data_IF_004957302930
#
_entry.id   IF_004957302930
#
_cell.length_a   1.000
_cell.length_b   1.000
_cell.length_c   1.000
_cell.angle_alpha   90.00
_cell.angle_beta   90.00
_cell.angle_gamma   90.00
#
_symmetry.space_group_name_H-M   'P 1'
#
loop_
_entity.id
_entity.type
_entity.pdbx_description
1 polymer ?
#
# COMPACT_ATOMS: atom_id res chain seq x y z
N UNK A 1 -17.01 7.08 -47.66
CA UNK A 1 -18.02 5.73 -47.51
C UNK A 1 -18.79 5.15 -45.89
N UNK A 2 -20.15 5.04 -45.64
CA UNK A 2 -20.95 5.13 -44.65
C UNK A 2 -20.63 3.72 -43.89
N UNK A 3 -20.11 3.08 -43.08
CA UNK A 3 -20.03 1.86 -42.12
C UNK A 3 -21.70 1.77 -41.56
N UNK A 4 -22.01 1.12 -42.80
CA UNK A 4 -23.34 -0.35 -41.84
C UNK A 4 -23.09 -1.03 -40.98
N UNK A 5 -23.86 -0.72 -39.46
CA UNK A 5 -23.20 -1.32 -38.59
C UNK A 5 -24.33 -2.71 -38.82
N UNK A 6 -23.69 -3.52 -39.11
CA UNK A 6 -24.84 -5.18 -39.27
C UNK A 6 -25.70 -4.97 -38.09
N UNK A 7 -26.53 -4.47 -37.74
CA UNK A 7 -27.59 -5.20 -36.58
C UNK A 7 -28.41 -6.27 -36.29
N UNK A 8 -27.70 -7.47 -36.33
CA UNK A 8 -29.10 -8.47 -36.94
C UNK A 8 -28.39 -9.69 -35.55
N UNK A 9 -27.38 -9.57 -34.56
CA UNK A 9 -27.68 -10.43 -33.44
C UNK A 9 -28.53 -10.03 -32.03
N UNK A 10 -29.34 -9.86 -31.99
CA UNK A 10 -29.71 -9.08 -30.55
C UNK A 10 -30.28 -10.33 -29.50
N UNK A 11 -29.52 -10.42 -28.76
CA UNK A 11 -29.51 -11.32 -27.52
C UNK A 11 -30.47 -12.37 -27.58
N UNK A 12 -30.46 -13.56 -27.68
CA UNK A 12 -30.95 -14.44 -27.14
C UNK A 12 -30.88 -14.07 -25.55
N UNK A 13 -31.74 -13.70 -25.14
CA UNK A 13 -31.85 -13.43 -23.60
C UNK A 13 -31.69 -14.82 -23.08
N UNK A 14 -30.85 -15.06 -22.43
CA UNK A 14 -30.19 -15.68 -21.65
C UNK A 14 -31.85 -16.46 -20.86
N UNK A 15 -32.16 -17.32 -20.83
CA UNK A 15 -33.67 -18.16 -19.89
C UNK A 15 -33.21 -17.79 -18.41
N UNK A 16 -34.52 -17.15 -17.93
CA UNK A 16 -34.02 -17.50 -16.46
C UNK A 16 -33.52 -18.46 -15.65
N UNK A 17 -34.49 -19.53 -16.09
CA UNK A 17 -33.75 -20.96 -15.52
C UNK A 17 -31.88 -21.29 -15.72
N UNK A 18 -31.51 -20.60 -16.46
CA UNK A 18 -30.35 -20.74 -16.55
C UNK A 18 -29.36 -20.03 -16.03
N UNK A 19 -29.88 -18.69 -15.76
CA UNK A 19 -29.37 -17.92 -14.50
C UNK A 19 -29.34 -18.57 -13.20
N UNK A 20 -30.13 -18.74 -12.97
CA UNK A 20 -30.90 -19.62 -11.45
C UNK A 20 -29.93 -20.60 -11.24
N UNK A 21 -30.15 -21.69 -12.15
CA UNK A 21 -29.04 -22.66 -12.13
C UNK A 21 -27.60 -22.16 -12.15
N UNK A 22 -26.82 -20.65 -12.78
CA UNK A 22 -25.50 -20.48 -12.32
C UNK A 22 -25.32 -19.96 -10.99
N UNK A 23 -26.23 -19.23 -10.43
CA UNK A 23 -26.57 -19.06 -8.95
C UNK A 23 -26.72 -19.75 -7.97
N UNK A 24 -27.23 -20.81 -8.39
CA UNK A 24 -27.22 -22.10 -7.62
C UNK A 24 -26.10 -22.92 -7.34
N UNK A 25 -25.73 -22.85 -8.59
CA UNK A 25 -24.19 -23.41 -8.87
C UNK A 25 -22.57 -23.14 -8.34
N UNK A 26 -22.58 -21.38 -8.03
CA UNK A 26 -21.60 -20.44 -7.49
C UNK A 26 -22.21 -20.45 -6.16
N UNK A 27 -23.16 -20.46 -5.46
CA UNK A 27 -23.79 -20.74 -3.90
C UNK A 27 -23.11 -21.72 -3.68
N UNK A 28 -23.05 -22.65 -4.08
CA UNK A 28 -22.62 -24.30 -3.68
C UNK A 28 -21.11 -24.30 -3.67
N UNK A 29 -20.62 -24.51 -4.85
CA UNK A 29 -19.10 -23.62 -4.92
C UNK A 29 -18.53 -22.72 -3.39
N UNK A 30 -19.63 -21.47 -3.25
CA UNK A 30 -19.19 -20.90 -2.08
C UNK A 30 -18.91 -21.31 -0.92
N UNK A 31 -20.23 -22.06 -0.60
CA UNK A 31 -20.78 -22.94 0.51
C UNK A 31 -19.32 -24.06 0.60
N UNK A 32 -18.95 -24.49 0.14
CA UNK A 32 -18.22 -25.77 -0.88
C UNK A 32 -16.75 -24.91 0.03
N UNK A 33 -16.31 -23.77 -0.48
CA UNK A 33 -15.19 -23.29 -0.34
C UNK A 33 -14.82 -22.77 1.04
N UNK A 34 -16.08 -22.46 1.71
CA UNK A 34 -16.11 -22.41 3.29
C UNK A 34 -16.27 -23.10 4.04
N UNK A 35 -16.63 -24.03 3.68
CA UNK A 35 -16.20 -25.78 4.08
C UNK A 35 -15.15 -25.94 4.42
N UNK A 36 -13.96 -25.74 2.86
CA UNK A 36 -12.81 -26.12 2.94
C UNK A 36 -12.42 -25.18 3.71
N UNK A 37 -12.29 -23.86 3.37
CA UNK A 37 -11.42 -22.61 4.42
C UNK A 37 -12.10 -23.36 6.04
N UNK A 38 -13.09 -23.75 6.56
CA UNK A 38 -13.11 -24.23 7.92
C UNK A 38 -12.19 -25.30 8.28
N UNK A 39 -11.92 -26.16 7.32
CA UNK A 39 -11.30 -27.43 7.86
C UNK A 39 -10.06 -27.25 7.47
N UNK A 40 -9.54 -26.78 6.75
CA UNK A 40 -7.69 -26.30 6.72
C UNK A 40 -7.42 -25.39 7.52
N UNK A 41 -7.99 -24.14 8.30
CA UNK A 41 -7.63 -23.01 8.73
C UNK A 41 -6.88 -21.75 8.04
N UNK A 42 -6.84 -20.78 8.30
CA UNK A 42 -6.25 -20.03 7.48
C UNK A 42 -4.57 -19.92 8.05
N UNK A 43 -4.46 -21.04 8.81
CA UNK A 43 -2.90 -21.11 9.47
C UNK A 43 -1.86 -21.62 8.79
N UNK A 44 -0.60 -21.48 9.20
CA UNK A 44 0.32 -22.18 8.61
C UNK A 44 -0.02 -23.47 9.03
N UNK A 45 0.31 -25.02 8.31
CA UNK A 45 0.24 -26.68 8.57
C UNK A 45 0.90 -26.83 9.78
N UNK A 46 2.24 -26.23 9.66
CA UNK A 46 3.53 -26.07 10.46
C UNK A 46 2.91 -25.87 11.87
N UNK A 47 2.10 -24.50 12.15
CA UNK A 47 1.60 -24.17 13.50
C UNK A 47 0.72 -24.73 13.62
N UNK A 48 -0.56 -24.96 12.85
CA UNK A 48 -1.28 -26.03 13.32
C UNK A 48 -1.13 -27.21 13.81
N UNK A 49 0.20 -28.29 13.21
CA UNK A 49 0.59 -29.41 13.89
C UNK A 49 1.13 -28.99 15.80
N UNK A 50 2.06 -27.86 15.44
CA UNK A 50 2.65 -27.77 16.86
C UNK A 50 1.11 -26.79 17.85
N UNK A 51 0.43 -26.22 17.45
CA UNK A 51 -0.65 -26.36 17.99
C UNK A 51 -1.83 -27.45 18.28
N UNK A 52 -1.63 -28.27 17.62
CA UNK A 52 -2.57 -29.87 18.08
C UNK A 52 -1.76 -30.38 19.13
N UNK A 53 0.22 -30.49 18.70
CA UNK A 53 0.89 -30.70 20.39
C UNK A 53 0.47 -30.25 21.42
N UNK A 54 0.23 -29.05 21.32
CA UNK A 54 0.40 -27.69 22.68
C UNK A 54 -0.72 -27.85 23.19
N UNK A 55 -1.83 -26.98 22.70
CA UNK A 55 -3.05 -27.01 22.97
C UNK A 55 -4.02 -27.19 21.79
N UNK A 56 -4.42 -28.43 21.96
CA UNK A 56 -5.25 -29.30 20.80
C UNK A 56 -6.41 -28.64 20.93
N UNK A 57 -7.49 -28.68 22.26
CA UNK A 57 -8.76 -27.39 22.59
C UNK A 57 -8.42 -25.72 21.74
N UNK A 58 -7.22 -25.44 21.10
CA UNK A 58 -7.66 -23.90 20.83
C UNK A 58 -7.92 -24.42 19.17
N UNK A 59 -7.23 -25.54 19.08
CA UNK A 59 -7.47 -25.94 17.48
C UNK A 59 -8.99 -26.28 17.39
N UNK A 60 -9.17 -27.08 18.10
CA UNK A 60 -10.69 -26.78 17.76
C UNK A 60 -11.90 -25.71 18.50
N UNK A 61 -11.37 -24.83 19.00
CA UNK A 61 -12.37 -23.81 18.92
C UNK A 61 -11.68 -22.90 17.45
N UNK A 62 -10.75 -22.74 16.98
CA UNK A 62 -10.48 -22.17 15.39
C UNK A 62 -10.98 -22.73 14.78
N UNK A 63 -11.17 -23.60 14.44
CA UNK A 63 -12.33 -24.70 13.76
C UNK A 63 -14.00 -24.68 13.85
N UNK A 64 -14.12 -23.76 14.79
CA UNK A 64 -15.49 -23.71 15.43
C UNK A 64 -16.23 -22.82 14.18
N UNK A 65 -17.65 -22.36 14.19
CA UNK A 65 -18.02 -20.92 13.28
C UNK A 65 -17.26 -19.83 13.87
N UNK A 66 -17.34 -19.70 15.37
CA UNK A 66 -16.73 -18.62 15.76
C UNK A 66 -15.41 -18.29 15.81
N UNK A 67 -14.29 -19.37 15.49
CA UNK A 67 -13.05 -19.22 15.22
C UNK A 67 -12.56 -18.61 13.82
N UNK A 68 -13.40 -19.71 12.79
CA UNK A 68 -13.76 -18.95 11.62
C UNK A 68 -14.15 -17.53 11.34
N UNK A 69 -15.12 -16.91 12.14
CA UNK A 69 -15.46 -15.40 12.18
C UNK A 69 -14.44 -14.12 12.83
N UNK A 70 -13.87 -14.78 14.02
CA UNK A 70 -13.11 -14.25 14.29
C UNK A 70 -11.44 -14.53 13.01
N UNK A 71 -10.92 -15.33 12.34
CA UNK A 71 -10.44 -15.57 11.02
C UNK A 71 -10.86 -14.65 10.27
N UNK A 72 -11.88 -14.59 9.50
CA UNK A 72 -12.45 -13.62 8.17
C UNK A 72 -12.49 -12.04 8.73
N UNK A 73 -13.11 -12.02 10.23
CA UNK A 73 -12.44 -10.27 10.84
C UNK A 73 -11.15 -9.98 11.03
N UNK A 74 -10.27 -10.60 10.95
CA UNK A 74 -8.90 -10.47 11.01
C UNK A 74 -8.37 -9.98 9.98
N UNK A 75 -8.83 -10.85 8.81
CA UNK A 75 -8.48 -10.87 7.53
C UNK A 75 -8.76 -9.29 6.99
N UNK A 76 -9.96 -9.20 7.40
CA UNK A 76 -11.08 -7.95 7.02
C UNK A 76 -10.36 -7.17 7.47
N UNK A 77 -9.85 -6.72 8.67
CA UNK A 77 -9.08 -5.51 9.21
C UNK A 77 -8.18 -5.66 8.69
N UNK A 78 -6.57 -6.32 8.33
CA UNK A 78 -5.59 -6.50 7.76
C UNK A 78 -6.17 -5.90 6.22
N UNK A 79 -6.76 -6.26 5.30
CA UNK A 79 -7.35 -5.88 3.89
C UNK A 79 -7.54 -4.08 4.08
N UNK A 80 -8.06 -3.71 5.17
CA UNK A 80 -9.02 -2.50 5.58
C UNK A 80 -7.93 -1.47 5.88
N UNK A 81 -6.58 -2.28 6.31
CA UNK A 81 -5.59 -1.31 7.10
C UNK A 81 -4.58 -1.39 5.90
N UNK A 82 -4.66 -2.44 5.10
CA UNK A 82 -3.54 -2.06 3.64
C UNK A 82 -4.00 -0.92 2.85
N UNK A 83 -5.70 -1.41 2.69
CA UNK A 83 -6.46 -0.11 1.66
C UNK A 83 -6.33 1.35 2.44
N UNK A 84 -6.66 1.17 3.86
CA UNK A 84 -7.06 2.68 3.98
C UNK A 84 -5.05 3.31 4.16
N UNK A 85 -4.38 2.54 4.03
CA UNK A 85 -2.99 3.41 4.28
C UNK A 85 -2.55 3.42 2.94
N UNK A 86 -2.84 3.14 2.22
CA UNK A 86 -2.74 3.14 0.42
C UNK A 86 -3.50 4.86 0.15
N UNK A 87 -4.95 4.78 0.79
CA UNK A 87 -5.75 5.82 0.14
C UNK A 87 -4.96 7.41 0.87
N UNK A 88 -4.69 7.08 2.03
CA UNK A 88 -4.35 8.11 3.56
C UNK A 88 -3.02 8.37 2.91
N UNK A 89 -1.79 7.78 2.37
CA UNK A 89 -0.75 8.00 1.92
C UNK A 89 -1.05 9.09 0.46
N UNK A 90 -1.93 8.39 -0.23
CA UNK A 90 -2.23 9.46 -1.66
C UNK A 90 -2.53 10.63 -0.70
N UNK A 91 -3.41 10.50 -0.31
CA UNK A 91 -4.08 11.99 0.21
C UNK A 91 -2.84 12.88 0.89
N UNK A 92 -2.13 12.48 1.37
CA UNK A 92 -1.03 13.11 2.50
C UNK A 92 0.02 13.49 1.25
N UNK A 93 0.15 12.80 0.31
CA UNK A 93 1.01 13.05 -1.51
C UNK A 93 0.54 14.42 -1.59
N UNK A 94 -1.28 14.12 -2.31
CA UNK A 94 -1.74 14.90 -2.63
C UNK A 94 -1.81 16.28 -2.59
N UNK A 95 -2.06 16.41 -1.29
CA UNK A 95 -2.45 17.50 -0.14
C UNK A 95 -2.25 19.27 -1.03
N UNK A 96 -2.61 19.80 -0.96
CA UNK A 96 -1.98 21.74 -1.86
C UNK A 96 -0.74 22.01 -1.57
N UNK A 97 -0.45 21.28 0.13
CA UNK A 97 0.72 21.13 1.14
C UNK A 97 1.59 19.67 0.43
N UNK A 98 2.33 19.93 -0.31
CA UNK A 98 3.38 18.65 -0.64
C UNK A 98 4.30 18.32 0.90
N UNK A 99 3.99 17.51 1.61
CA UNK A 99 4.73 16.85 2.17
C UNK A 99 6.03 16.48 2.03
N UNK A 100 7.04 16.75 2.69
CA UNK A 100 8.20 15.42 2.57
C UNK A 100 7.95 14.02 2.78
N UNK A 101 7.84 13.47 1.37
CA UNK A 101 7.85 12.19 1.22
C UNK A 101 8.55 10.88 2.13
N UNK A 102 9.61 11.45 2.37
CA UNK A 102 10.97 10.26 2.71
C UNK A 102 10.47 10.61 4.44
N UNK A 103 10.05 11.86 5.20
CA UNK A 103 9.41 11.92 6.85
C UNK A 103 8.67 10.96 7.12
N UNK A 104 7.84 10.59 6.36
CA UNK A 104 6.91 8.98 6.66
C UNK A 104 7.41 7.89 7.03
N UNK A 105 8.15 7.32 5.99
CA UNK A 105 8.79 6.20 6.54
C UNK A 105 9.82 6.17 7.49
N UNK A 106 10.81 7.03 7.45
CA UNK A 106 11.34 7.63 8.74
C UNK A 106 10.54 7.52 10.25
N UNK A 107 9.70 8.20 10.52
CA UNK A 107 8.22 8.45 11.26
C UNK A 107 7.81 6.67 11.74
N UNK A 108 7.63 6.00 10.67
CA UNK A 108 6.97 4.63 10.79
C UNK A 108 7.88 4.32 11.14
N UNK A 109 9.46 4.17 10.84
CA UNK A 109 10.29 2.83 11.30
C UNK A 109 11.09 3.26 12.69
N UNK A 110 10.36 4.81 13.20
CA UNK A 110 11.13 4.98 14.67
C UNK A 110 9.86 5.06 15.61
N UNK A 111 8.56 5.01 14.88
CA UNK A 111 7.04 4.81 15.35
C UNK A 111 7.26 2.95 16.10
N UNK A 112 8.01 2.27 15.20
CA UNK A 112 7.62 1.05 15.16
C UNK A 112 9.04 0.12 16.25
N UNK A 113 10.29 0.98 16.36
CA UNK A 113 11.13 0.52 17.24
C UNK A 113 10.77 1.32 18.58
N UNK A 114 9.62 2.11 18.91
CA UNK A 114 8.94 2.41 19.81
C UNK A 114 8.12 1.74 20.40
N UNK A 115 7.27 1.20 19.60
CA UNK A 115 6.02 0.18 20.01
C UNK A 115 6.29 -1.36 20.31
N UNK A 116 7.90 -1.17 19.65
CA UNK A 116 8.33 -2.93 19.15
C UNK A 116 9.11 -3.30 20.82
N UNK A 117 9.63 -1.70 21.43
CA UNK A 117 10.48 -1.68 22.42
C UNK A 117 9.91 -1.73 24.00
N UNK A 118 8.48 -1.03 23.62
CA UNK A 118 7.67 -1.00 24.65
C UNK A 118 6.95 -2.29 24.62
N UNK A 119 6.77 -2.76 23.52
CA UNK A 119 5.87 -4.37 23.60
C UNK A 119 6.71 -5.26 24.10
N UNK A 120 7.77 -5.03 24.18
CA UNK A 120 8.98 -6.36 24.67
C UNK A 120 9.29 -5.75 25.85
N UNK A 121 9.05 -5.00 26.13
CA UNK A 121 9.12 -4.05 27.97
C UNK A 121 7.87 -4.68 28.81
N UNK A 122 6.70 -4.73 28.16
CA UNK A 122 5.56 -4.59 28.98
C UNK A 122 5.29 -6.28 29.07
N UNK A 123 5.36 -7.04 28.01
CA UNK A 123 4.80 -8.72 28.34
C UNK A 123 6.17 -9.49 28.80
N UNK A 124 7.67 -9.30 28.91
CA UNK A 124 8.79 -10.02 28.94
C UNK A 124 9.70 -9.26 30.18
N UNK A 125 9.62 -8.12 30.20
CA UNK A 125 10.08 -7.51 31.00
C UNK A 125 11.66 -6.65 30.91
N UNK A 126 12.54 -6.58 31.98
CA UNK A 126 13.74 -6.18 31.73
C UNK A 126 14.81 -6.73 30.88
N UNK A 127 14.74 -8.04 30.70
CA UNK A 127 15.78 -9.46 30.00
C UNK A 127 15.34 -8.99 28.57
N UNK A 128 14.20 -9.10 28.06
CA UNK A 128 13.47 -8.59 26.22
C UNK A 128 14.06 -7.50 25.78
N UNK A 129 13.92 -6.18 26.66
CA UNK A 129 14.39 -5.05 26.75
C UNK A 129 16.09 -4.96 26.46
N UNK A 130 17.13 -5.68 27.38
CA UNK A 130 17.85 -5.50 26.99
C UNK A 130 18.42 -6.37 25.37
N UNK A 131 17.63 -7.32 25.34
CA UNK A 131 17.94 -8.39 23.91
C UNK A 131 17.63 -7.56 22.81
N UNK A 132 16.14 -6.54 22.72
CA UNK A 132 16.31 -6.09 21.84
C UNK A 132 17.48 -5.11 21.47
N UNK A 133 18.24 -4.57 22.10
CA UNK A 133 19.57 -3.79 21.61
C UNK A 133 20.97 -5.28 21.59
N UNK A 134 20.57 -6.46 20.94
CA UNK A 134 21.44 -7.12 20.45
C UNK A 134 22.54 -6.78 19.31
N UNK A 135 23.11 -6.40 19.33
CA UNK A 135 23.85 -5.40 17.93
C UNK A 135 24.48 -6.60 16.64
N UNK A 136 24.22 -7.74 17.31
CA UNK A 136 24.70 -8.98 16.59
C UNK A 136 23.23 -9.46 15.40
N UNK A 137 22.19 -9.35 15.96
CA UNK A 137 21.42 -9.65 15.60
C UNK A 137 20.52 -8.78 15.14
N UNK A 138 20.87 -7.47 14.89
CA UNK A 138 20.38 -6.27 14.22
C UNK A 138 21.01 -6.20 13.25
N UNK A 139 22.52 -6.49 13.34
CA UNK A 139 23.45 -6.44 12.06
C UNK A 139 22.28 -7.54 11.37
N UNK A 140 22.30 -8.92 11.46
CA UNK A 140 22.21 -9.92 10.78
C UNK A 140 20.67 -9.68 10.09
N UNK A 141 19.75 -9.11 10.51
CA UNK A 141 18.56 -8.24 9.46
C UNK A 141 19.02 -7.06 9.10
N UNK A 142 19.99 -6.19 8.98
CA UNK A 142 19.98 -5.12 8.39
C UNK A 142 19.99 -5.45 6.81
N UNK A 143 20.56 -6.51 5.98
CA UNK A 143 20.56 -6.22 4.56
C UNK A 143 18.88 -6.66 4.04
N UNK A 144 17.89 -7.64 4.84
CA UNK A 144 16.52 -7.64 4.73
C UNK A 144 16.01 -5.90 4.90
N UNK A 145 16.60 -5.32 5.79
CA UNK A 145 15.99 -3.74 6.07
C UNK A 145 16.42 -3.01 5.47
N UNK A 146 17.44 -2.96 4.63
CA UNK A 146 17.80 -2.44 3.31
C UNK A 146 17.52 -2.69 1.84
N UNK A 147 16.81 -3.88 1.74
CA UNK A 147 15.95 -4.37 0.71
C UNK A 147 14.75 -3.64 0.50
N UNK A 148 14.32 -3.78 2.11
CA UNK A 148 12.71 -2.89 1.98
C UNK A 148 12.96 -1.49 2.35
N UNK A 149 13.82 -0.71 2.42
CA UNK A 149 13.88 1.15 2.30
C UNK A 149 14.08 1.01 1.62
N UNK A 150 15.10 0.17 0.54
CA UNK A 150 14.95 0.36 -0.91
C UNK A 150 13.88 0.55 -1.94
N UNK A 151 12.75 -0.55 -1.46
CA UNK A 151 11.48 -0.80 -1.92
C UNK A 151 10.69 0.70 -1.98
N UNK A 152 10.49 0.50 -0.19
CA UNK A 152 9.71 2.06 -0.17
C UNK A 152 10.27 3.05 -0.51
N UNK A 153 11.80 3.36 -0.67
CA UNK A 153 12.46 4.80 -1.57
C UNK A 153 11.55 4.57 -2.82
N UNK A 154 11.72 3.42 -4.15
CA UNK A 154 11.55 3.62 -5.07
C UNK A 154 9.95 3.77 -4.96
N UNK A 155 9.08 3.05 -4.39
CA UNK A 155 7.57 3.48 -3.91
C UNK A 155 7.55 5.29 -4.14
N UNK A 156 8.23 5.87 -2.79
CA UNK A 156 8.25 7.43 -2.95
C UNK A 156 8.40 7.83 -4.48
N UNK A 157 9.38 7.69 -4.93
CA UNK A 157 9.97 8.09 -6.09
C UNK A 157 8.87 8.06 -7.18
N UNK A 158 8.33 7.02 -7.05
CA UNK A 158 6.76 6.61 -8.16
C UNK A 158 5.60 7.46 -8.00
N UNK A 159 5.35 7.31 -6.93
CA UNK A 159 4.54 8.47 -6.66
C UNK A 159 4.80 10.08 -6.84
N UNK A 160 5.79 10.74 -6.19
CA UNK A 160 5.97 11.38 -6.89
C UNK A 160 5.98 12.13 -8.43
N UNK A 161 6.37 11.39 -9.11
CA UNK A 161 6.45 10.97 -10.75
C UNK A 161 5.20 10.91 -11.12
N UNK A 162 3.88 10.42 -10.56
CA UNK A 162 2.54 10.37 -11.08
C UNK A 162 1.61 11.85 -10.92
N UNK A 163 2.62 12.56 -10.27
CA UNK A 163 1.72 13.75 -9.56
C UNK A 163 1.82 14.94 -10.60
N UNK A 164 2.64 15.09 -11.26
CA UNK A 164 2.58 15.96 -12.44
C UNK A 164 2.05 15.86 -13.56
N UNK A 165 2.09 14.58 -13.90
CA UNK A 165 0.73 14.38 -15.14
C UNK A 165 -0.23 14.88 -15.13
N UNK A 166 -0.68 15.34 -13.97
CA UNK A 166 -2.19 15.22 -13.47
C UNK A 166 -2.69 16.98 -13.76
N UNK A 167 -1.39 17.87 -13.46
CA UNK A 167 -1.18 18.89 -13.71
C UNK A 167 -1.31 19.40 -15.15
N UNK A 168 -0.63 18.81 -15.99
CA UNK A 168 -1.01 18.79 -17.49
C UNK A 168 -1.96 18.59 -17.75
N UNK A 169 -2.89 17.54 -17.43
CA UNK A 169 -4.12 16.97 -17.48
C UNK A 169 -5.32 17.60 -17.28
N UNK A 170 -5.00 18.27 -15.87
CA UNK A 170 -5.81 19.70 -15.59
C UNK A 170 -5.91 20.89 -16.11
N UNK A 171 -4.55 21.23 -16.81
CA UNK A 171 -4.84 22.67 -17.64
C UNK A 171 -5.14 21.98 -19.15
N UNK A 172 -5.17 20.86 -19.53
CA UNK A 172 -5.97 20.11 -20.70
C UNK A 172 -7.62 20.27 -20.77
N UNK A 173 -7.91 20.03 -19.33
CA UNK A 173 -9.28 20.22 -18.73
C UNK A 173 -10.05 21.35 -18.88
N UNK A 174 -9.72 22.76 -19.17
CA UNK A 174 -9.83 24.07 -19.41
C UNK A 174 -10.12 24.54 -20.63
N UNK A 175 -9.33 23.86 -21.36
CA UNK A 175 -9.87 23.32 -23.27
C UNK A 175 -10.73 22.67 -23.57
N UNK A 176 -11.25 21.92 -23.01
CA UNK A 176 -12.03 20.96 -23.10
C UNK A 176 -14.00 20.93 -22.74
N UNK A 177 -14.26 22.00 -22.76
CA UNK A 177 -15.67 22.36 -22.10
C UNK A 177 -16.22 21.70 -23.18
N UNK A 178 -16.16 20.97 -24.19
CA UNK A 178 -17.60 20.33 -24.78
C UNK A 178 -17.61 19.05 -25.32
N UNK A 179 -16.98 18.20 -25.03
CA UNK A 179 -17.16 17.38 -25.22
C UNK A 179 -17.53 15.96 -24.24
N UNK A 180 -18.86 15.00 -24.45
CA UNK A 180 -19.58 14.30 -23.72
C UNK A 180 -19.18 12.94 -23.52
N UNK A 181 -18.91 12.32 -22.47
CA UNK A 181 -19.15 11.12 -21.73
C UNK A 181 -18.16 9.80 -22.61
N UNK A 182 -16.94 9.90 -21.96
CA UNK A 182 -16.41 8.32 -22.38
C UNK A 182 -15.54 8.52 -21.11
N UNK A 183 -16.02 7.32 -20.71
CA UNK A 183 -14.76 7.12 -19.25
C UNK A 183 -13.03 6.93 -19.67
N UNK A 184 -12.69 7.89 -19.20
CA UNK A 184 -10.95 8.20 -19.43
C UNK A 184 -9.78 7.26 -19.53
N UNK A 185 -10.15 5.96 -18.76
CA UNK A 185 -9.65 5.37 -18.16
C UNK A 185 -9.35 4.06 -19.45
N UNK A 186 -9.41 4.16 -20.83
CA UNK A 186 -9.23 3.22 -21.80
C UNK A 186 -9.10 4.22 -23.08
N UNK A 187 -9.14 5.57 -22.96
CA UNK A 187 -8.43 6.50 -24.28
C UNK A 187 -7.58 6.23 -24.26
N UNK A 188 -6.79 5.37 -24.72
CA UNK A 188 -4.93 5.44 -25.26
C UNK A 188 -5.52 5.69 -26.62
N UNK A 189 -6.69 6.53 -27.20
CA UNK A 189 -6.24 6.46 -28.49
C UNK A 189 -6.10 7.73 -29.77
N UNK A 190 -5.41 8.02 -30.56
CA UNK A 190 -5.29 8.55 -31.41
C UNK A 190 -4.87 10.58 -31.47
N UNK A 191 -4.13 10.69 -30.72
CA UNK A 191 -3.77 11.67 -31.13
C UNK A 191 -3.08 12.53 -32.20
N UNK A 192 -3.36 12.62 -33.56
CA UNK A 192 -2.88 12.95 -34.60
C UNK A 192 -2.09 14.37 -34.79
N UNK A 193 -1.96 15.17 -33.73
CA UNK A 193 -1.29 16.10 -33.76
C UNK A 193 -0.35 16.95 -33.25
N UNK A 194 0.50 16.18 -32.43
CA UNK A 194 1.38 16.25 -31.48
C UNK A 194 2.74 14.92 -31.68
N UNK A 195 3.13 15.17 -32.86
CA UNK A 195 4.34 14.06 -33.41
C UNK A 195 5.76 13.91 -31.56
N UNK A 196 6.04 15.63 -31.28
CA UNK A 196 7.38 15.75 -30.36
C UNK A 196 6.56 15.29 -28.96
N UNK A 197 5.22 15.87 -28.56
CA UNK A 197 5.19 15.18 -27.45
C UNK A 197 4.70 13.80 -26.61
N UNK A 198 4.46 12.70 -27.66
CA UNK A 198 3.55 11.88 -28.06
C UNK A 198 5.07 10.29 -27.19
N UNK A 199 6.32 11.30 -27.92
CA UNK A 199 7.87 10.29 -27.57
C UNK A 199 7.74 10.83 -25.53
N UNK A 200 7.48 11.96 -24.83
CA UNK A 200 8.00 12.04 -23.84
C UNK A 200 6.97 11.61 -23.16
N UNK A 201 5.42 11.52 -23.24
CA UNK A 201 4.41 11.05 -22.52
C UNK A 201 5.46 9.18 -22.54
N UNK A 202 5.60 8.62 -23.13
CA UNK A 202 5.38 7.26 -23.43
C UNK A 202 7.37 6.82 -22.73
N UNK A 203 8.02 7.36 -23.11
CA UNK A 203 8.96 7.80 -22.03
C UNK A 203 9.43 7.30 -20.21
N UNK A 204 7.93 8.49 -20.27
CA UNK A 204 7.83 8.78 -19.15
C UNK A 204 6.55 7.84 -18.25
N UNK A 205 6.03 7.07 -19.20
CA UNK A 205 5.07 5.74 -18.43
C UNK A 205 6.32 4.33 -18.66
N UNK A 206 6.90 4.57 -19.36
CA UNK A 206 7.65 3.30 -19.19
C UNK A 206 9.00 3.44 -18.06
N UNK A 207 9.23 4.60 -17.82
CA UNK A 207 9.46 4.57 -16.36
C UNK A 207 9.07 4.69 -14.99
N UNK A 208 7.86 4.91 -15.34
CA UNK A 208 7.11 4.63 -14.22
C UNK A 208 6.70 3.39 -13.61
N UNK A 209 6.90 2.10 -14.87
CA UNK A 209 6.20 1.29 -14.98
C UNK A 209 7.87 0.30 -14.21
N UNK A 210 8.60 0.88 -14.71
CA UNK A 210 9.83 0.24 -14.64
C UNK A 210 10.27 0.14 -13.00
N UNK A 211 9.75 1.66 -11.94
CA UNK A 211 9.96 1.87 -11.09
C UNK A 211 8.96 0.87 -9.70
N UNK A 212 8.02 0.80 -10.57
CA UNK A 212 6.74 0.20 -9.99
C UNK A 212 7.48 -1.29 -10.16
N UNK A 213 7.69 -2.38 -10.65
CA UNK A 213 8.50 -3.25 -11.20
C UNK A 213 9.63 -3.12 -10.07
N UNK A 214 10.55 -2.73 -10.09
CA UNK A 214 11.57 -2.79 -9.41
C UNK A 214 10.87 -2.80 -7.82
N UNK A 215 9.99 -1.90 -7.43
CA UNK A 215 9.65 -1.52 -5.69
C UNK A 215 8.94 -3.58 -5.82
N UNK A 216 8.04 -3.40 -7.25
CA UNK A 216 7.48 -5.05 -6.32
C UNK A 216 8.81 -6.22 -6.57
N UNK A 217 9.57 -6.65 -7.16
CA UNK A 217 10.84 -7.43 -6.90
C UNK A 217 11.57 -7.25 -5.67
N UNK A 218 11.94 -6.24 -5.35
CA UNK A 218 12.43 -5.87 -3.89
C UNK A 218 11.95 -5.75 -2.89
N UNK A 219 10.43 -5.49 -2.97
CA UNK A 219 9.75 -6.04 -2.02
C UNK A 219 9.25 -7.88 -2.10
N UNK A 220 9.23 -8.52 -2.70
CA UNK A 220 9.43 -9.79 -2.95
C UNK A 220 10.37 -10.85 -2.26
N UNK A 221 11.42 -10.00 -2.94
CA UNK A 221 12.75 -10.39 -2.56
C UNK A 221 13.18 -10.33 -0.83
N UNK A 222 12.89 -8.96 -0.12
CA UNK A 222 12.97 -8.32 0.69
C UNK A 222 11.62 -9.30 2.23
N UNK A 223 10.80 -9.70 1.21
CA UNK A 223 9.64 -10.90 1.71
C UNK A 223 10.24 -12.05 2.21
N UNK A 224 11.12 -12.83 1.08
CA UNK A 224 11.42 -14.08 0.92
C UNK A 224 12.51 -14.43 2.41
N UNK A 225 13.53 -12.98 2.16
CA UNK A 225 14.83 -13.04 2.98
C UNK A 225 13.80 -12.73 4.25
N UNK A 226 12.86 -12.16 4.38
CA UNK A 226 12.49 -11.73 6.15
C UNK A 226 12.07 -13.10 6.65
N UNK A 227 11.02 -13.50 6.17
CA UNK A 227 10.95 -15.00 6.25
C UNK A 227 11.90 -16.00 6.29
N UNK A 228 12.60 -15.98 6.05
CA UNK A 228 14.44 -17.13 6.06
C UNK A 228 14.25 -16.94 7.86
N UNK A 229 14.77 -15.31 7.49
CA UNK A 229 15.34 -15.12 9.16
C UNK A 229 14.69 -14.88 10.32
N UNK A 230 12.67 -14.78 10.03
CA UNK A 230 12.49 -14.96 11.13
C UNK A 230 12.18 -16.52 11.41
N UNK A 231 12.18 -17.23 10.56
CA UNK A 231 12.10 -18.61 11.01
C UNK A 231 13.76 -19.55 11.31
N UNK A 232 14.58 -18.80 11.05
CA UNK A 232 16.41 -19.10 11.34
C UNK A 232 15.94 -19.09 13.00
N UNK A 233 15.46 -17.75 13.92
CA UNK A 233 15.13 -17.75 15.04
C UNK A 233 13.95 -18.02 15.45
N UNK A 234 13.54 -19.34 15.55
CA UNK A 234 12.57 -20.28 16.14
C UNK A 234 12.46 -20.37 17.60
N UNK A 235 11.77 -19.50 18.32
CA UNK A 235 12.02 -19.15 19.31
C UNK A 235 11.98 -17.80 19.92
N UNK A 236 11.97 -16.55 19.18
CA UNK A 236 12.00 -15.08 19.64
C UNK A 236 11.01 -15.13 19.69
N UNK A 237 10.40 -14.26 20.58
CA UNK A 237 9.12 -13.45 19.58
C UNK A 237 9.03 -12.97 19.07
N UNK A 238 7.88 -12.29 18.27
CA UNK A 238 7.87 -12.25 16.54
C UNK A 238 8.08 -9.98 16.78
N UNK A 239 7.84 -9.46 18.44
CA UNK A 239 8.32 -8.20 18.49
C UNK A 239 9.36 -8.12 18.36
N UNK A 240 9.99 -8.83 19.42
CA UNK A 240 11.23 -8.79 19.43
C UNK A 240 12.26 -8.54 17.86
N UNK A 241 11.90 -9.84 17.28
CA UNK A 241 12.41 -9.77 15.83
C UNK A 241 12.45 -8.42 14.73
N UNK A 242 11.07 -8.55 15.26
CA UNK A 242 10.55 -6.67 14.36
C UNK A 242 11.31 -5.56 15.15
N UNK A 243 11.71 -5.24 16.33
CA UNK A 243 12.27 -4.51 16.68
C UNK A 243 13.78 -4.46 16.28
N UNK A 244 14.55 -5.85 16.01
CA UNK A 244 15.78 -5.91 15.15
C UNK A 244 15.68 -5.39 13.97
N UNK A 245 15.06 -5.55 13.83
CA UNK A 245 14.21 -5.34 12.10
C UNK A 245 14.03 -3.55 11.35
N UNK A 246 13.46 -3.20 12.34
CA UNK A 246 13.25 -1.94 12.38
C UNK A 246 14.44 -0.82 12.89
N UNK A 247 15.17 -1.44 13.59
CA UNK A 247 16.34 -0.76 14.57
C UNK A 247 17.63 -1.03 13.63
N UNK A 248 17.66 -1.76 12.73
CA UNK A 248 18.53 -1.77 11.40
C UNK A 248 18.08 -0.98 10.45
N UNK A 249 16.45 -1.29 10.01
CA UNK A 249 15.91 -0.17 8.90
C UNK A 249 15.64 0.99 8.94
N UNK A 250 15.82 1.79 10.08
CA UNK A 250 15.84 3.02 10.96
C UNK A 250 16.85 3.84 10.06
N UNK A 251 18.46 3.56 10.26
CA UNK A 251 19.32 4.21 9.38
C UNK A 251 19.35 4.41 7.91
N UNK A 252 19.14 3.27 7.85
CA UNK A 252 18.76 2.60 5.85
C UNK A 252 17.60 3.95 5.92
N UNK A 253 16.72 3.71 6.19
CA UNK A 253 15.69 4.89 5.56
C UNK A 253 16.09 6.52 6.15
N UNK A 254 16.90 6.88 6.74
CA UNK A 254 17.37 8.03 6.67
C UNK A 254 18.36 8.43 6.15
N UNK A 255 19.44 7.48 5.16
CA UNK A 255 20.10 7.14 3.98
C UNK A 255 19.53 7.10 2.85
N UNK A 256 18.58 6.52 2.71
CA UNK A 256 17.82 6.90 1.75
C UNK A 256 17.08 7.96 1.71
N UNK A 257 16.83 8.79 2.26
CA UNK A 257 16.10 9.89 2.33
C UNK A 257 17.08 11.37 1.67
N UNK A 258 18.42 10.74 1.56
CA UNK A 258 19.58 11.76 1.12
C UNK A 258 19.45 11.15 -0.06
N UNK A 259 19.59 9.99 -0.42
CA UNK A 259 20.27 9.42 -1.97
C UNK A 259 19.03 9.04 -2.96
N UNK A 260 17.88 9.43 -2.28
CA UNK A 260 16.70 9.15 -3.06
C UNK A 260 16.76 10.76 -4.21
N UNK A 261 16.68 12.02 -3.42
CA UNK A 261 16.39 12.78 -3.89
C UNK A 261 17.74 13.29 -5.14
N UNK A 262 19.05 12.76 -4.40
CA UNK A 262 20.20 12.77 -5.32
C UNK A 262 20.38 12.13 -6.68
N UNK A 263 20.04 10.91 -6.35
CA UNK A 263 19.88 9.60 -7.71
C UNK A 263 18.87 10.42 -8.71
N UNK A 264 17.46 11.46 -8.20
CA UNK A 264 16.56 11.77 -8.91
C UNK A 264 17.54 12.77 -9.37
N UNK A 265 18.03 13.76 -9.14
CA UNK A 265 19.38 14.80 -9.41
C UNK A 265 19.70 14.22 -10.71
N UNK A 266 20.96 13.04 -10.36
CA UNK A 266 21.78 12.47 -11.56
C UNK A 266 21.04 12.07 -12.52
N UNK A 267 19.73 11.48 -12.54
CA UNK A 267 18.50 10.86 -13.41
C UNK A 267 18.63 12.14 -14.64
N UNK A 268 18.77 13.18 -13.87
CA UNK A 268 18.11 14.50 -14.87
C UNK A 268 16.73 15.27 -14.51
N UNK A 269 15.92 14.56 -13.06
CA UNK A 269 15.01 14.86 -13.09
C UNK A 269 14.83 16.59 -12.85
N UNK A 270 13.88 16.99 -13.05
CA UNK A 270 13.93 18.45 -12.80
C UNK A 270 13.89 18.98 -11.54
N UNK A 271 14.43 20.20 -11.20
CA UNK A 271 15.13 20.56 -9.69
C UNK A 271 13.97 20.87 -8.60
N UNK A 272 12.21 21.07 -9.27
CA UNK A 272 11.18 21.37 -8.57
C UNK A 272 11.00 20.21 -8.24
N UNK A 273 11.15 18.97 -8.56
CA UNK A 273 10.58 17.28 -8.21
C UNK A 273 11.63 16.83 -6.88
N UNK A 274 12.50 17.13 -7.50
CA UNK A 274 13.74 16.42 -6.12
C UNK A 274 13.95 17.51 -5.00
N UNK A 275 13.85 18.89 -5.35
CA UNK A 275 14.89 19.39 -4.14
C UNK A 275 13.45 19.30 -3.35
N UNK A 276 12.26 19.61 -3.20
CA UNK A 276 10.83 19.76 -2.35
C UNK A 276 11.23 18.65 -1.49
N UNK A 277 11.46 17.71 -1.68
CA UNK A 277 12.10 16.11 -0.96
C UNK A 277 12.81 16.19 0.11
N UNK A 278 13.93 16.97 -0.23
CA UNK A 278 15.51 17.17 0.56
C UNK A 278 14.53 18.28 1.90
N UNK A 279 14.62 17.42 3.31
CA UNK A 279 13.70 17.89 4.13
C UNK A 279 14.58 18.92 5.31
N UNK A 280 16.37 18.56 4.68
CA UNK A 280 17.26 19.56 5.56
C UNK A 280 17.40 20.81 4.32
N UNK A 281 16.98 20.99 3.19
CA UNK A 281 16.88 22.03 2.61
C UNK A 281 15.68 23.37 2.98
N UNK A 282 16.07 24.54 3.29
CA UNK A 282 15.03 25.46 3.45
C UNK A 282 14.34 25.34 2.53
N UNK A 283 13.06 26.01 2.38
CA UNK A 283 11.77 26.45 1.67
C UNK A 283 12.40 28.05 1.31
N UNK A 284 12.32 28.34 -0.27
CA UNK A 284 12.28 29.65 -0.25
C UNK A 284 11.17 30.29 -0.10
N UNK A 285 9.99 29.79 -0.21
CA UNK A 285 8.65 30.05 0.13
C UNK A 285 8.77 30.79 1.35
N UNK A 286 9.96 30.25 2.53
CA UNK A 286 9.15 30.29 3.81
C UNK A 286 9.17 31.88 3.83
N UNK A 287 9.30 33.15 3.30
CA UNK A 287 9.63 34.32 3.58
C UNK A 287 8.18 34.64 3.17
N UNK A 288 7.07 34.13 2.57
CA UNK A 288 5.81 35.24 1.93
C UNK A 288 4.90 35.24 2.95
N UNK A 289 4.80 36.22 3.02
CA UNK A 289 3.45 36.55 4.33
C UNK A 289 2.26 36.09 4.00
N UNK A 290 2.05 35.79 2.80
CA UNK A 290 0.83 35.44 2.77
C UNK A 290 1.15 33.75 2.57
N UNK A 291 1.68 33.09 3.25
CA UNK A 291 2.11 31.82 2.76
C UNK A 291 1.31 31.37 4.43
N UNK A 292 1.39 31.83 5.62
CA UNK A 292 0.54 31.61 6.70
C UNK A 292 -0.93 31.72 6.41
N UNK A 293 -1.87 32.48 6.06
CA UNK A 293 -2.72 32.76 5.60
C UNK A 293 -3.61 31.74 4.46
N UNK A 294 -2.59 31.17 3.70
CA UNK A 294 -3.93 29.91 3.02
C UNK A 294 -4.02 29.26 3.73
N UNK A 295 -3.45 28.37 5.01
CA UNK A 295 -4.10 26.79 5.48
C UNK A 295 -4.11 27.36 6.93
N UNK A 296 -5.24 27.71 7.28
CA UNK A 296 -5.25 27.97 8.97
C UNK A 296 -5.16 26.78 9.87
N UNK A 297 -6.00 25.80 8.62
CA UNK A 297 -6.21 23.91 9.46
C UNK A 297 -5.04 23.34 9.38
N UNK A 298 -3.98 24.01 8.78
CA UNK A 298 -2.42 23.00 8.67
C UNK A 298 -1.54 22.91 9.54
N UNK A 299 -0.06 22.61 9.96
CA UNK A 299 0.55 22.89 11.00
C UNK A 299 1.76 23.20 9.94
N UNK A 300 1.71 24.12 9.85
CA UNK A 300 2.52 25.17 8.78
C UNK A 300 4.06 25.23 9.38
N UNK A 301 4.88 23.89 8.79
CA UNK A 301 6.31 24.28 9.44
C UNK A 301 7.17 24.85 8.37
N UNK A 302 7.38 25.98 8.01
CA UNK A 302 8.34 26.90 7.32
C UNK A 302 9.40 26.48 7.12
N UNK A 303 9.92 24.64 6.77
CA UNK A 303 11.36 23.99 6.53
C UNK A 303 10.98 22.48 7.58
N UNK A 304 11.80 21.92 7.37
CA UNK A 304 12.67 21.02 8.25
C UNK A 304 12.10 19.15 7.83
N UNK A 305 11.62 18.46 8.77
CA UNK A 305 11.71 17.32 8.44
C UNK A 305 10.15 17.00 8.17
N UNK A 306 9.20 17.79 9.34
CA UNK A 306 7.92 18.04 9.37
C UNK A 306 7.35 18.98 8.82
N UNK A 307 7.70 19.28 7.61
CA UNK A 307 6.81 20.41 6.50
C UNK A 307 5.74 19.48 5.96
N UNK A 308 4.94 20.49 6.14
CA UNK A 308 3.64 20.22 5.77
C UNK A 308 2.67 19.43 6.10
N UNK A 309 3.14 18.82 7.11
CA UNK A 309 2.54 17.53 7.24
C UNK A 309 1.10 17.98 8.05
N UNK A 310 -0.40 17.25 7.27
CA UNK A 310 -1.60 17.33 7.85
C UNK A 310 -1.74 16.31 8.72
N UNK A 311 -2.79 16.28 8.90
CA UNK A 311 -3.82 15.29 9.73
C UNK A 311 -4.13 14.17 9.00
N UNK A 312 -3.88 14.31 7.81
CA UNK A 312 -4.00 12.95 6.70
C UNK A 312 -2.11 12.27 6.50
N UNK A 313 -1.43 12.79 6.99
CA UNK A 313 0.17 12.29 7.31
C UNK A 313 0.13 12.04 8.54
N UNK A 314 -0.65 11.90 9.41
CA UNK A 314 -0.92 11.37 10.88
C UNK A 314 -1.53 10.25 10.72
N UNK A 315 -2.28 10.16 9.81
CA UNK A 315 -3.37 8.93 9.68
C UNK A 315 -2.86 7.86 9.08
N UNK A 316 -2.22 8.51 8.06
CA UNK A 316 -1.07 7.67 7.42
C UNK A 316 0.00 6.99 8.40
N UNK A 317 0.59 7.44 9.06
CA UNK A 317 1.43 7.05 9.55
C UNK A 317 1.00 6.01 10.59
N UNK A 318 -0.39 6.26 11.49
CA UNK A 318 -0.71 5.28 12.35
C UNK A 318 -1.27 3.59 11.54
N UNK A 319 -1.93 4.38 10.38
CA UNK A 319 -2.31 3.11 9.62
C UNK A 319 -0.98 2.10 8.88
N UNK A 320 -0.27 2.89 8.66
CA UNK A 320 0.93 2.09 8.27
C UNK A 320 2.16 1.42 9.00
N UNK A 321 1.59 1.83 10.21
CA UNK A 321 2.31 1.60 11.63
C UNK A 321 1.88 0.15 11.96
N UNK A 322 0.73 0.44 12.27
CA UNK A 322 -0.63 -0.57 12.34
C UNK A 322 -0.61 -1.84 11.42
N UNK A 323 -0.75 -1.33 10.07
CA UNK A 323 -0.34 -2.88 9.46
C UNK A 323 0.59 -2.96 9.02
N UNK A 324 1.84 -2.78 9.24
CA UNK A 324 3.04 -3.07 9.38
C UNK A 324 3.26 -4.17 10.36
N UNK A 325 2.73 -3.91 11.73
CA UNK A 325 2.98 -4.98 12.75
C UNK A 325 1.85 -6.10 12.56
N UNK A 326 0.84 -5.34 12.31
CA UNK A 326 -0.17 -6.79 11.71
C UNK A 326 0.51 -7.92 10.92
N UNK A 327 0.82 -7.19 9.47
CA UNK A 327 1.10 -8.12 8.29
C UNK A 327 2.24 -9.01 8.67
N UNK A 328 3.54 -8.72 9.56
CA UNK A 328 4.48 -9.57 9.95
C UNK A 328 3.60 -10.84 10.86
N UNK A 329 2.83 -10.19 11.81
CA UNK A 329 2.00 -11.42 12.70
C UNK A 329 1.55 -12.20 11.65
N UNK A 330 0.72 -12.09 10.96
CA UNK A 330 0.11 -12.05 9.89
C UNK A 330 1.10 -13.34 9.01
N UNK A 331 2.48 -12.77 8.67
CA UNK A 331 3.49 -13.65 8.34
C UNK A 331 3.71 -14.54 8.64
N UNK A 332 3.62 -14.45 10.07
CA UNK A 332 4.37 -15.57 10.74
C UNK A 332 3.31 -16.62 11.41
N UNK A 333 1.73 -16.39 11.21
CA UNK A 333 0.57 -17.31 11.75
C UNK A 333 0.23 -17.69 10.65
N UNK A 334 -0.44 -16.89 9.65
CA UNK A 334 -0.74 -17.36 8.13
C UNK A 334 0.00 -17.70 6.99
N UNK A 335 -0.14 -18.55 5.98
CA UNK A 335 0.75 -19.02 4.98
C UNK A 335 0.30 -17.59 3.78
N UNK A 336 1.66 -17.90 3.37
CA UNK A 336 2.31 -16.67 2.53
C UNK A 336 1.35 -16.48 1.16
N UNK A 337 0.82 -17.48 1.04
CA UNK A 337 -0.72 -17.41 0.03
C UNK A 337 -1.73 -16.33 0.83
N UNK A 338 -2.35 -16.37 1.71
CA UNK A 338 -3.04 -16.01 2.20
C UNK A 338 -2.59 -14.04 2.14
N UNK A 339 -1.28 -13.82 2.80
CA UNK A 339 -1.02 -12.40 2.57
C UNK A 339 -1.03 -12.20 0.81
N UNK A 340 -0.54 -12.71 -0.21
CA UNK A 340 -0.52 -12.54 -1.07
C UNK A 340 -2.12 -12.13 -2.06
N UNK A 341 -3.09 -13.26 -1.27
CA UNK A 341 -4.38 -12.84 -1.41
C UNK A 341 -4.99 -11.83 -0.98
N UNK A 342 -4.82 -11.18 0.40
CA UNK A 342 -4.57 -9.94 0.65
C UNK A 342 -4.12 -8.68 0.12
N UNK A 343 -2.87 -8.98 0.02
CA UNK A 343 -2.48 -7.72 -1.20
C UNK A 343 -3.80 -7.68 -2.80
N UNK A 344 -3.90 -8.69 -2.87
CA UNK A 344 -4.32 -8.77 -3.98
C UNK A 344 -6.38 -8.16 -4.06
N UNK A 345 -6.97 -8.58 -2.63
CA UNK A 345 -8.05 -8.06 -2.79
C UNK A 345 -7.87 -6.74 -1.94
N UNK A 346 -6.89 -6.20 -1.61
CA UNK A 346 -6.56 -4.92 -1.02
C UNK A 346 -6.63 -3.84 -1.96
N UNK A 347 -5.59 -4.29 -3.37
CA UNK A 347 -5.83 -3.13 -4.94
C UNK A 347 -6.64 -3.60 -5.30
N UNK A 348 -7.52 -4.74 -5.41
CA UNK A 348 -9.29 -4.69 -5.50
C UNK A 348 -9.91 -3.11 -5.33
N UNK A 349 -10.23 -3.59 -3.83
CA UNK A 349 -10.50 -2.25 -2.92
C UNK A 349 -10.34 -0.90 -3.31
N UNK A 350 -9.02 -1.12 -3.36
CA UNK A 350 -8.55 0.18 -3.36
C UNK A 350 -8.59 0.65 -4.87
N UNK A 351 -8.68 -0.05 -5.95
CA UNK A 351 -9.02 0.31 -7.26
C UNK A 351 -10.51 0.88 -7.19
N UNK A 352 -11.56 -0.16 -6.71
CA UNK A 352 -12.78 0.57 -6.53
C UNK A 352 -13.45 1.78 -5.75
N UNK A 353 -12.83 1.46 -4.40
CA UNK A 353 -13.42 2.86 -3.44
C UNK A 353 -12.40 4.17 -3.86
N UNK A 354 -10.71 3.86 -4.80
CA UNK A 354 -10.17 5.24 -4.98
C UNK A 354 -11.19 5.66 -6.32
N UNK A 355 -10.92 4.61 -7.57
CA UNK A 355 -11.18 5.26 -8.77
C UNK A 355 -13.24 5.35 -8.93
N UNK A 356 -13.70 4.51 -7.64
CA UNK A 356 -15.40 4.64 -8.42
C UNK A 356 -15.80 5.87 -7.24
N UNK A 357 -15.34 5.72 -5.93
CA UNK A 357 -16.22 6.42 -5.09
C UNK A 357 -14.96 7.73 -4.69
N UNK A 358 -13.99 7.68 -4.50
CA UNK A 358 -12.85 8.57 -3.99
C UNK A 358 -13.27 10.03 -5.04
N UNK A 359 -12.75 9.48 -6.54
CA UNK A 359 -12.24 10.31 -7.35
C UNK A 359 -13.69 10.96 -8.59
N UNK A 360 -14.42 10.35 -8.53
CA UNK A 360 -15.76 10.80 -9.47
C UNK A 360 -16.44 12.19 -8.82
N UNK A 361 -16.87 12.94 -9.21
CA UNK A 361 -17.54 14.00 -8.60
C UNK A 361 -18.64 13.90 -9.33
N UNK A 362 -19.47 12.95 -9.72
CA UNK A 362 -20.75 12.76 -9.71
C UNK A 362 -20.88 11.39 -9.53
N UNK A 363 -22.00 11.26 -9.36
CA UNK A 363 -22.69 9.60 -8.43
C UNK A 363 -21.67 8.35 -9.00
N UNK A 364 -21.39 7.29 -8.58
CA UNK A 364 -21.34 6.29 -9.02
C UNK A 364 -22.41 5.62 -9.96
N UNK A 365 -22.08 4.80 -10.56
CA UNK A 365 -23.16 3.90 -11.35
C UNK A 365 -23.49 2.63 -10.25
N UNK A 366 -24.36 2.00 -10.22
CA UNK A 366 -25.28 1.53 -9.46
C UNK A 366 -24.10 -0.09 -9.86
N UNK A 367 -23.18 -0.33 -11.35
CA UNK A 367 -22.42 -1.44 -11.57
C UNK A 367 -21.68 -1.32 -10.50
N UNK A 368 -20.75 0.35 -10.60
CA UNK A 368 -19.41 0.12 -9.77
C UNK A 368 -19.63 -0.02 -8.04
N UNK A 369 -20.80 0.75 -7.26
CA UNK A 369 -21.50 -0.38 -6.27
C UNK A 369 -21.41 -1.35 -6.26
N UNK A 370 -22.11 -2.33 -6.67
CA UNK A 370 -22.21 -3.53 -6.90
C UNK A 370 -21.22 -4.28 -7.07
N UNK A 371 -19.91 -4.07 -8.19
CA UNK A 371 -18.68 -4.78 -8.19
C UNK A 371 -17.77 -3.94 -7.22
N UNK A 372 -17.79 -3.07 -6.16
CA UNK A 372 -17.06 -3.12 -4.87
C UNK A 372 -17.36 -3.73 -3.74
N UNK A 373 -18.92 -4.40 -3.69
CA UNK A 373 -19.83 -5.17 -2.57
C UNK A 373 -19.42 -6.78 -2.79
N UNK A 374 -18.63 -7.16 -4.29
CA UNK A 374 -18.58 -8.70 -4.75
C UNK A 374 -17.38 -8.67 -4.46
N UNK A 375 -16.59 -7.78 -4.34
CA UNK A 375 -15.30 -7.91 -3.61
C UNK A 375 -14.75 -7.74 -2.32
#
# INVERSE_FOLDING_TARGET
>A
KRCSVAGDDFEALEQPEQEEARQRELSDRVAQSFDQLRRETLLDPGYVQELQRQVPGRLLWLRSSFGLLLQVALFSVYVGLDCGKTIFNSMALKGKLKIVPQSLPICQALLQVIIGISTAFSLVGKPAFAEAFDWQKILKFLPVALVFSAAQSFQVIWRVSKEDDKMRWTCFEELKVNRTLIPQACAMGDFEGAADNSQAVQTSMALGLCYVFTYLILSDIGSIMCERLLKDEEGKPYYIQKTWMEIGGFPCAILMSFLVPLLQQFLGVAESRWRPQMWWMQNEKCGDENWLAEDEKNLNYCGGFFRNWTWAAAVALLLNTSHSFLSGLVVKKLNSVVKLMGKCASLALVFFVGDCWLLRVHEPSILCMLSAVIV
#
